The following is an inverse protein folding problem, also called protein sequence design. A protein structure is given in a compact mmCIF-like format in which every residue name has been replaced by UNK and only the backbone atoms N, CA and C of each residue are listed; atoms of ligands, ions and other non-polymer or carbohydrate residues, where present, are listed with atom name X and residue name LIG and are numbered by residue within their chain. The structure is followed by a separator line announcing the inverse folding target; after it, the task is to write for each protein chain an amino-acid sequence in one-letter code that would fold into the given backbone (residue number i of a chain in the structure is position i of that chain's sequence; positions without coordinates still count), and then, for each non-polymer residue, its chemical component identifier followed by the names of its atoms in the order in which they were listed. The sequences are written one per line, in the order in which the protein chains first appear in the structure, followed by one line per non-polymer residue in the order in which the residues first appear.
data_IF_812920578247
#
_entry.id   IF_812920578247
#
_cell.length_a   1.000
_cell.length_b   1.000
_cell.length_c   1.000
_cell.angle_alpha   90.00
_cell.angle_beta   90.00
_cell.angle_gamma   90.00
#
_symmetry.space_group_name_H-M   'P 1'
#
loop_
_entity.id
_entity.type
_entity.pdbx_description
1 polymer ?
#
# COMPACT_ATOMS: atom_id res chain seq x y z
N UNK A 1 -25.21 -36.32 -3.88
CA UNK A 1 -24.57 -35.56 -2.77
C UNK A 1 -24.80 -34.06 -3.72
N UNK A 2 -25.24 -32.97 -3.13
CA UNK A 2 -25.66 -31.77 -3.83
C UNK A 2 -24.45 -30.68 -3.42
N UNK A 3 -23.63 -30.47 -4.78
CA UNK A 3 -22.20 -29.15 -4.09
C UNK A 3 -22.90 -28.17 -4.02
N UNK A 4 -23.30 -27.84 -2.72
CA UNK A 4 -23.43 -26.46 -2.23
C UNK A 4 -21.98 -25.44 -2.47
N UNK A 5 -21.33 -25.11 -3.72
CA UNK A 5 -20.68 -24.36 -3.56
C UNK A 5 -21.38 -23.02 -4.22
N UNK A 6 -21.69 -22.62 -3.19
CA UNK A 6 -22.01 -20.70 -3.33
C UNK A 6 -20.63 -20.44 -3.54
N UNK A 7 -20.28 -20.52 -4.90
CA UNK A 7 -18.80 -19.75 -5.21
C UNK A 7 -19.71 -18.47 -5.47
N UNK A 8 -19.47 -17.45 -4.68
CA UNK A 8 -19.85 -16.30 -4.50
C UNK A 8 -18.11 -15.07 -5.02
N UNK A 9 -17.93 -15.22 -5.85
CA UNK A 9 -16.69 -14.73 -6.50
C UNK A 9 -16.73 -13.31 -6.45
N UNK A 10 -17.12 -12.25 -5.13
CA UNK A 10 -16.96 -11.16 -5.12
C UNK A 10 -15.62 -10.24 -5.84
N UNK A 11 -15.55 -9.67 -7.06
CA UNK A 11 -14.03 -9.31 -7.53
C UNK A 11 -14.32 -7.64 -7.05
N UNK A 12 -13.22 -7.73 -6.34
CA UNK A 12 -13.13 -6.00 -5.40
C UNK A 12 -12.44 -5.70 -6.72
N UNK A 13 -13.22 -4.82 -7.45
CA UNK A 13 -12.22 -4.19 -8.15
C UNK A 13 -11.66 -2.71 -7.97
N UNK A 14 -12.01 -2.28 -6.61
CA UNK A 14 -11.69 -1.07 -6.15
C UNK A 14 -11.08 -0.91 -4.61
N UNK A 15 -10.40 -1.90 -4.68
CA UNK A 15 -9.38 -2.59 -3.24
C UNK A 15 -9.04 -2.05 -2.26
N UNK A 16 -8.02 -0.63 -3.82
CA UNK A 16 -7.43 0.51 -2.97
C UNK A 16 -8.53 1.04 -2.43
N UNK A 17 -9.65 1.49 -2.75
CA UNK A 17 -10.08 2.67 -2.20
C UNK A 17 -11.08 2.70 -0.78
N UNK A 18 -11.62 1.02 -0.89
CA UNK A 18 -12.07 0.45 0.19
C UNK A 18 -11.28 0.58 1.48
N UNK A 19 -10.04 -0.27 1.30
CA UNK A 19 -8.86 -0.28 2.39
C UNK A 19 -8.56 1.31 2.85
N UNK A 20 -8.41 2.41 2.05
CA UNK A 20 -8.49 3.61 2.42
C UNK A 20 -9.51 3.99 3.34
N UNK A 21 -10.84 3.99 2.99
CA UNK A 21 -11.86 4.63 3.89
C UNK A 21 -11.67 3.41 4.87
N UNK A 22 -11.95 2.06 5.17
CA UNK A 22 -11.46 1.82 5.83
C UNK A 22 -10.25 1.79 6.94
N UNK A 23 -9.21 2.25 6.21
CA UNK A 23 -8.19 2.99 7.44
C UNK A 23 -8.88 4.32 8.10
N UNK A 24 -9.62 4.96 7.10
CA UNK A 24 -9.57 6.86 7.67
C UNK A 24 -11.22 6.24 8.82
N UNK A 25 -11.98 5.44 8.40
CA UNK A 25 -12.54 5.10 9.76
C UNK A 25 -12.01 4.17 11.13
N UNK A 26 -10.80 3.55 10.67
CA UNK A 26 -10.44 2.87 11.62
C UNK A 26 -9.57 4.17 12.89
N UNK A 27 -8.79 5.32 11.97
CA UNK A 27 -8.33 6.01 12.53
C UNK A 27 -9.39 7.14 13.02
N UNK A 28 -10.18 7.44 12.83
CA UNK A 28 -11.21 8.06 13.44
C UNK A 28 -11.90 7.59 14.64
N UNK A 29 -12.17 6.23 14.44
CA UNK A 29 -12.89 5.59 15.75
C UNK A 29 -11.70 5.27 16.94
N UNK A 30 -10.52 5.32 16.41
CA UNK A 30 -8.90 5.53 17.36
C UNK A 30 -8.86 6.97 18.18
N UNK A 31 -9.60 7.47 17.66
CA UNK A 31 -9.81 9.07 18.20
C UNK A 31 -11.21 9.20 19.43
N UNK A 32 -11.79 8.79 18.77
CA UNK A 32 -12.97 8.33 19.51
C UNK A 32 -13.10 7.80 21.13
N UNK A 33 -12.70 6.68 21.22
CA UNK A 33 -12.36 5.90 22.27
C UNK A 33 -11.67 6.41 23.16
N UNK A 34 -12.27 5.91 24.69
CA UNK A 34 -10.93 6.37 25.66
C UNK A 34 -9.98 5.35 26.20
N UNK A 35 -10.99 4.02 25.99
CA UNK A 35 -10.29 2.68 26.28
C UNK A 35 -8.75 2.29 25.10
N UNK A 36 -7.81 1.87 26.36
CA UNK A 36 -6.26 1.77 25.77
C UNK A 36 -6.48 0.87 24.56
N UNK A 37 -6.64 -0.54 24.80
CA UNK A 37 -6.98 -1.43 23.96
C UNK A 37 -7.87 -1.17 22.93
N UNK A 38 -8.85 -0.68 22.80
CA UNK A 38 -9.63 -0.52 21.73
C UNK A 38 -8.87 0.50 20.71
N UNK A 39 -8.54 1.74 21.05
CA UNK A 39 -8.09 2.74 20.58
C UNK A 39 -6.32 1.78 20.11
N UNK A 40 -5.76 1.36 20.81
CA UNK A 40 -5.12 0.54 20.27
C UNK A 40 -5.25 -0.17 18.98
N UNK A 41 -6.27 -1.20 19.18
CA UNK A 41 -6.77 -1.94 17.92
C UNK A 41 -7.18 -1.75 16.93
N UNK A 42 -7.79 -0.13 16.80
CA UNK A 42 -7.80 0.88 15.62
C UNK A 42 -7.01 1.63 14.97
N UNK A 43 -5.96 1.70 16.00
CA UNK A 43 -5.15 2.54 15.37
C UNK A 43 -4.33 0.94 14.40
N UNK A 44 -4.04 0.28 15.12
CA UNK A 44 -3.35 -1.29 14.21
C UNK A 44 -4.08 -1.22 13.20
N UNK A 45 -5.52 -1.57 13.02
CA UNK A 45 -6.17 -1.77 11.92
C UNK A 45 -5.64 -0.51 11.02
N UNK A 46 -5.92 0.72 10.92
CA UNK A 46 -5.98 2.17 10.10
C UNK A 46 -4.46 1.70 9.49
N UNK A 47 -3.36 1.29 10.40
CA UNK A 47 -2.07 1.49 9.43
C UNK A 47 -2.02 -0.02 8.91
N UNK A 48 -2.27 -0.63 8.82
CA UNK A 48 -2.60 -2.22 7.91
C UNK A 48 -3.43 -2.13 6.71
N UNK A 49 -4.73 -1.31 7.20
CA UNK A 49 -5.26 -0.83 5.87
C UNK A 49 -4.90 0.41 4.56
N UNK A 50 -4.12 1.04 5.68
CA UNK A 50 -3.73 2.52 4.68
C UNK A 50 -2.19 1.27 3.78
N UNK A 51 -1.71 1.08 4.93
CA UNK A 51 -0.66 0.10 3.50
C UNK A 51 -1.35 -1.09 2.71
N UNK A 52 -2.17 -1.66 2.76
CA UNK A 52 -2.92 -2.37 2.13
C UNK A 52 -3.23 -2.21 1.18
N UNK A 53 -4.13 -0.96 1.27
CA UNK A 53 -4.59 0.19 0.33
C UNK A 53 -3.51 0.73 -0.75
N UNK A 54 -2.71 1.31 -0.64
CA UNK A 54 -1.31 1.52 -1.45
C UNK A 54 -0.80 0.12 -2.17
N UNK A 55 -0.75 -0.58 -1.40
CA UNK A 55 -0.02 -2.24 -2.36
C UNK A 55 -1.00 -2.40 -3.00
N UNK A 56 -2.23 -2.53 -3.11
CA UNK A 56 -3.35 -2.94 -3.94
C UNK A 56 -3.07 -2.22 -5.64
N UNK A 57 -2.85 -0.40 -4.64
CA UNK A 57 -3.21 0.78 -6.16
C UNK A 57 -1.82 0.53 -6.62
N UNK A 58 -0.44 -0.05 -6.22
CA UNK A 58 0.91 -0.42 -6.69
C UNK A 58 0.70 -1.59 -7.44
N UNK A 59 0.11 -2.62 -7.69
CA UNK A 59 -0.18 -3.99 -8.15
C UNK A 59 -1.20 -3.63 -9.14
N UNK A 60 -2.37 -2.80 -8.73
CA UNK A 60 -3.17 -2.30 -10.49
C UNK A 60 -2.15 -1.43 -10.98
N UNK A 61 -1.00 -0.49 -10.19
CA UNK A 61 -0.02 0.00 -11.73
C UNK A 61 0.79 -0.49 -12.22
N UNK A 62 1.20 -1.73 -11.62
CA UNK A 62 2.12 -2.48 -12.25
C UNK A 62 1.42 -3.36 -13.65
N UNK A 63 0.33 -3.89 -13.13
CA UNK A 63 -0.67 -4.32 -14.00
C UNK A 63 -0.95 -3.68 -15.06
N UNK A 64 -1.46 -2.24 -15.60
CA UNK A 64 -1.78 -1.45 -16.52
C UNK A 64 -0.69 -0.90 -16.94
N UNK A 65 0.35 -0.83 -16.40
CA UNK A 65 1.80 -0.38 -16.93
C UNK A 65 2.64 -1.22 -18.37
N UNK A 66 2.19 -2.60 -17.93
CA UNK A 66 3.11 -3.43 -18.12
C UNK A 66 1.80 -4.00 -19.27
N UNK A 67 0.77 -4.14 -19.19
CA UNK A 67 -0.40 -4.20 -20.25
C UNK A 67 -0.03 -3.83 -21.59
N UNK A 68 -0.43 -4.72 -23.06
CA UNK A 68 0.30 -4.08 -23.90
C UNK A 68 1.38 -3.76 -24.34
N UNK A 69 2.63 -4.20 -23.72
CA UNK A 69 3.34 -3.70 -23.95
C UNK A 69 4.77 -4.94 -24.38
N UNK A 70 5.72 -5.33 -25.03
CA UNK A 70 6.91 -6.25 -25.00
C UNK A 70 7.68 -6.24 -23.17
N UNK A 71 7.32 -7.33 -22.97
CA UNK A 71 7.49 -7.72 -21.57
C UNK A 71 9.02 -8.43 -21.60
N UNK A 72 9.76 -8.28 -20.55
CA UNK A 72 10.73 -9.16 -20.43
C UNK A 72 10.01 -10.58 -19.08
N UNK A 73 10.91 -11.40 -19.35
CA UNK A 73 11.00 -12.61 -18.24
C UNK A 73 10.57 -12.28 -17.00
N UNK A 74 10.98 -11.21 -16.48
CA UNK A 74 11.37 -10.65 -15.10
C UNK A 74 9.44 -10.15 -14.93
N UNK A 75 9.34 -9.15 -15.48
CA UNK A 75 8.28 -8.23 -15.87
C UNK A 75 6.86 -9.48 -15.52
N UNK A 76 7.03 -10.51 -16.67
CA UNK A 76 5.78 -11.34 -16.54
C UNK A 76 5.78 -12.24 -14.97
N UNK A 77 7.04 -12.71 -14.63
CA UNK A 77 6.92 -13.18 -13.38
C UNK A 77 6.27 -12.40 -12.65
N UNK A 78 6.40 -11.10 -12.21
CA UNK A 78 5.59 -10.12 -11.15
C UNK A 78 4.13 -10.04 -11.76
N UNK A 79 3.46 -9.77 -13.24
CA UNK A 79 2.46 -9.93 -13.71
C UNK A 79 1.39 -11.38 -13.02
N UNK A 80 2.26 -12.65 -13.48
CA UNK A 80 1.73 -13.91 -13.15
C UNK A 80 1.51 -14.11 -11.65
N UNK A 81 2.86 -13.13 -10.64
CA UNK A 81 2.19 -13.40 -9.47
C UNK A 81 0.92 -12.23 -8.66
N UNK A 82 1.18 -11.39 -9.63
CA UNK A 82 0.48 -10.16 -9.62
C UNK A 82 -1.40 -11.20 -9.54
N UNK A 83 -1.47 -11.69 -10.64
CA UNK A 83 -2.95 -12.05 -10.81
C UNK A 83 -3.39 -13.71 -10.29
N UNK A 84 -2.08 -14.32 -10.13
CA UNK A 84 -1.96 -15.59 -9.46
C UNK A 84 -1.85 -15.47 -7.63
N UNK A 85 -2.33 -15.47 -6.93
CA UNK A 85 -2.47 -16.07 -5.65
C UNK A 85 -1.69 -17.15 -4.98
N UNK A 86 -1.62 -18.24 -6.15
CA UNK A 86 -0.74 -19.64 -6.04
C UNK A 86 0.59 -19.22 -6.53
N UNK A 87 0.90 -18.38 -7.26
CA UNK A 87 2.48 -17.71 -7.84
C UNK A 87 3.68 -17.57 -7.08
N UNK A 88 4.50 -17.96 -7.26
CA UNK A 88 5.78 -18.08 -6.74
C UNK A 88 6.11 -16.48 -6.89
N UNK A 89 6.35 -15.96 -5.33
CA UNK A 89 7.44 -14.61 -5.55
C UNK A 89 8.01 -13.67 -6.35
N UNK A 90 8.34 -12.74 -7.14
CA UNK A 90 9.77 -12.99 -7.42
C UNK A 90 10.82 -12.60 -6.72
N UNK A 91 12.15 -12.81 -7.36
CA UNK A 91 13.53 -12.78 -6.09
C UNK A 91 13.35 -11.05 -5.55
N UNK A 92 13.18 -10.59 -4.80
CA UNK A 92 13.51 -9.36 -4.49
C UNK A 92 11.96 -8.85 -4.22
N UNK A 93 11.02 -9.16 -4.54
CA UNK A 93 9.75 -8.48 -4.57
C UNK A 93 9.17 -7.92 -2.96
N UNK A 94 9.48 -9.13 -2.56
CA UNK A 94 9.12 -9.03 -0.63
C UNK A 94 10.19 -8.23 0.24
N UNK A 95 11.00 -7.08 -0.49
CA UNK A 95 11.72 -5.60 -0.61
C UNK A 95 11.03 -5.05 -0.96
N UNK A 96 10.38 -3.79 0.10
CA UNK A 96 9.45 -2.53 0.05
C UNK A 96 10.17 -1.53 -1.32
N UNK A 97 11.36 -1.11 -0.48
CA UNK A 97 12.39 -0.10 -1.47
C UNK A 97 13.13 -0.79 -2.34
N UNK A 98 13.21 -2.12 -2.82
CA UNK A 98 12.89 -2.43 -4.07
C UNK A 98 11.51 -2.12 -5.27
N UNK A 99 10.65 -2.68 -4.48
CA UNK A 99 9.47 -2.50 -4.87
C UNK A 99 9.11 -0.84 -5.68
N UNK A 100 9.63 -0.01 -4.96
CA UNK A 100 9.23 1.28 -4.75
C UNK A 100 10.21 1.80 -6.07
N UNK A 101 11.82 1.26 -5.85
CA UNK A 101 12.69 1.65 -6.82
C UNK A 101 13.24 1.10 -7.95
N UNK A 102 12.75 -0.15 -7.76
CA UNK A 102 12.97 -1.15 -9.36
C UNK A 102 11.85 -1.61 -9.85
N UNK A 103 11.00 -2.33 -9.33
CA UNK A 103 9.87 -3.01 -10.02
C UNK A 103 8.72 -1.74 -10.65
N UNK A 104 8.33 -1.13 -9.56
CA UNK A 104 7.25 -0.26 -10.29
C UNK A 104 7.58 1.00 -11.40
N UNK A 105 9.05 1.68 -11.53
CA UNK A 105 9.53 2.23 -12.02
C UNK A 105 10.34 1.59 -13.45
N UNK A 106 10.77 0.37 -13.32
CA UNK A 106 10.89 -0.85 -14.64
C UNK A 106 9.45 -1.14 -15.13
N UNK A 107 8.06 -0.79 -14.18
CA UNK A 107 7.13 -0.95 -14.84
C UNK A 107 6.45 -0.18 -15.49
N UNK A 108 6.78 1.36 -15.45
CA UNK A 108 6.29 2.43 -15.75
C UNK A 108 7.39 3.34 -17.07
N UNK A 109 8.56 3.00 -17.03
CA UNK A 109 9.49 3.85 -17.60
C UNK A 109 10.65 2.18 -18.52
N UNK A 110 10.28 1.21 -18.61
CA UNK A 110 11.15 0.24 -18.84
C UNK A 110 12.81 0.25 -17.94
N UNK A 111 13.17 1.20 -16.95
CA UNK A 111 13.81 1.28 -16.10
C UNK A 111 13.98 1.44 -14.51
N UNK A 112 15.23 1.25 -13.96
CA UNK A 112 15.21 1.14 -12.33
C UNK A 112 15.49 2.66 -11.65
N UNK A 113 15.04 3.25 -10.72
CA UNK A 113 15.85 4.45 -9.89
C UNK A 113 17.30 3.56 -9.06
N UNK A 114 18.14 4.52 -8.77
CA UNK A 114 18.82 4.15 -8.13
C UNK A 114 18.35 5.13 -7.21
N UNK A 115 18.38 4.30 -5.46
CA UNK A 115 17.97 4.59 -4.09
C UNK A 115 19.25 5.64 -3.35
N UNK A 116 20.58 5.34 -3.94
CA UNK A 116 21.90 5.66 -3.77
C UNK A 116 21.98 7.03 -3.58
N UNK A 117 21.88 7.14 -5.15
CA UNK A 117 21.81 8.66 -5.85
C UNK A 117 20.94 9.30 -5.94
N UNK A 118 20.15 9.18 -5.79
CA UNK A 118 18.41 9.36 -6.12
C UNK A 118 17.87 9.16 -5.26
N UNK A 119 17.83 9.22 -3.91
CA UNK A 119 16.73 8.83 -3.06
C UNK A 119 15.30 9.91 -2.73
N UNK A 120 14.41 9.44 -3.08
CA UNK A 120 12.94 10.09 -3.15
C UNK A 120 12.68 10.01 -1.83
N UNK A 121 12.32 11.14 -1.01
CA UNK A 121 11.87 11.28 0.28
C UNK A 121 10.46 10.56 0.34
N UNK A 122 9.40 10.65 -0.86
CA UNK A 122 8.22 10.21 -0.84
C UNK A 122 8.46 8.57 -0.49
N UNK A 123 9.13 7.90 -1.38
CA UNK A 123 9.52 6.83 -1.32
C UNK A 123 10.09 6.37 0.28
N UNK A 124 10.79 7.18 0.59
CA UNK A 124 11.41 6.42 1.62
C UNK A 124 10.40 6.79 2.91
N UNK A 125 9.30 7.66 2.95
CA UNK A 125 8.54 8.17 4.09
C UNK A 125 7.73 6.95 4.28
N UNK A 126 6.88 6.14 2.97
CA UNK A 126 6.10 5.45 2.69
C UNK A 126 7.06 4.22 3.28
N UNK A 127 7.90 3.82 3.28
CA UNK A 127 8.72 2.64 3.39
C UNK A 127 8.69 2.98 4.96
N UNK A 128 8.76 4.00 5.68
CA UNK A 128 8.58 4.31 7.11
C UNK A 128 7.32 3.25 7.51
N UNK A 129 6.25 4.09 6.99
CA UNK A 129 5.10 3.58 7.20
C UNK A 129 5.13 1.99 6.73
N UNK A 130 5.52 1.73 5.95
CA UNK A 130 5.21 -0.17 5.49
C UNK A 130 6.16 -0.82 6.39
N UNK A 131 7.49 -0.15 7.52
CA UNK A 131 8.31 -0.98 8.15
C UNK A 131 7.28 -0.59 9.62
N UNK A 132 6.47 0.24 9.88
CA UNK A 132 5.79 0.73 10.94
C UNK A 132 4.84 -0.98 10.91
N UNK A 133 4.00 -0.89 9.38
CA UNK A 133 2.91 -1.59 9.59
C UNK A 133 3.62 -3.36 9.83
N UNK A 134 4.47 -3.63 9.38
CA UNK A 134 5.19 -5.21 9.61
C UNK A 134 5.67 -4.78 11.03
N UNK A 135 6.27 -4.10 11.92
CA UNK A 135 5.99 -3.93 13.21
C UNK A 135 4.86 -4.95 13.54
N UNK A 136 3.72 -4.25 13.30
CA UNK A 136 2.63 -4.23 13.91
C UNK A 136 2.14 -5.59 14.03
N UNK A 137 2.17 -6.49 12.75
CA UNK A 137 1.92 -7.56 12.52
C UNK A 137 2.75 -8.74 12.71
N UNK A 138 4.01 -8.45 12.65
CA UNK A 138 4.97 -10.09 13.37
C UNK A 138 4.95 -9.46 14.73
N UNK A 139 3.96 -9.20 15.55
CA UNK A 139 4.33 -8.69 16.95
C UNK A 139 5.23 -9.57 17.99
N UNK A 140 6.03 -9.40 17.97
CA UNK A 140 7.36 -9.84 18.85
C UNK A 140 7.25 -8.59 20.47
N UNK A 141 6.99 -9.83 21.23
CA UNK A 141 6.97 -8.99 22.39
C UNK A 141 7.79 -7.70 22.66
N UNK A 142 9.37 -7.70 21.95
CA UNK A 142 10.16 -6.53 21.77
C UNK A 142 9.66 -5.04 21.41
N UNK A 143 8.37 -5.39 20.72
CA UNK A 143 8.02 -3.90 19.51
C UNK A 143 7.33 -2.93 20.18
N UNK A 144 6.44 -3.81 21.69
CA UNK A 144 5.57 -3.08 22.19
C UNK A 144 6.03 -1.46 22.93
N UNK A 145 7.10 -0.86 22.81
CA UNK A 145 7.52 0.00 23.05
C UNK A 145 7.41 1.27 21.71
N UNK A 146 7.60 0.76 20.60
CA UNK A 146 7.94 1.35 19.38
C UNK A 146 6.19 1.71 18.96
N UNK A 147 5.20 0.66 19.59
CA UNK A 147 3.80 0.82 19.37
C UNK A 147 3.22 2.01 19.91
N UNK A 148 3.40 2.28 21.33
CA UNK A 148 3.33 3.38 22.14
C UNK A 148 4.13 4.62 22.07
N UNK A 149 4.84 5.05 21.22
CA UNK A 149 5.89 5.68 20.96
C UNK A 149 4.68 7.29 20.02
N UNK A 150 5.02 8.52 20.12
CA UNK A 150 4.89 9.71 19.30
C UNK A 150 4.81 9.57 17.85
N UNK A 151 5.91 8.60 18.03
CA UNK A 151 5.77 8.12 16.56
C UNK A 151 5.31 7.48 15.82
N UNK A 152 4.58 6.81 16.56
CA UNK A 152 3.50 5.89 15.51
C UNK A 152 2.17 6.72 15.66
N UNK A 153 1.92 7.80 16.48
CA UNK A 153 0.82 8.27 16.11
C UNK A 153 0.66 9.19 15.07
N UNK A 154 1.74 10.29 14.92
CA UNK A 154 2.58 11.24 14.21
C UNK A 154 2.36 10.55 12.87
N UNK A 155 2.77 9.28 12.15
CA UNK A 155 2.89 8.36 11.50
C UNK A 155 1.71 8.25 10.59
N UNK A 156 0.82 7.66 11.87
CA UNK A 156 -0.63 7.57 11.37
C UNK A 156 -1.86 8.73 10.92
N UNK A 157 -0.93 10.31 11.84
CA UNK A 157 -1.94 11.12 11.20
C UNK A 157 -1.17 11.46 9.87
N UNK A 158 -0.18 11.02 9.25
CA UNK A 158 0.18 11.67 8.15
C UNK A 158 0.37 10.71 7.24
N UNK A 159 -0.48 9.34 7.83
CA UNK A 159 -0.54 7.85 6.84
C UNK A 159 -1.18 8.29 5.15
N UNK A 160 -2.16 9.33 5.38
CA UNK A 160 -3.60 9.25 4.16
C UNK A 160 -2.35 10.07 2.89
N UNK A 161 -1.67 11.51 3.81
CA UNK A 161 -0.63 12.25 2.91
C UNK A 161 0.19 11.40 2.43
N UNK A 162 0.94 10.28 3.13
CA UNK A 162 2.46 9.78 2.40
C UNK A 162 1.48 8.38 1.33
N UNK A 163 0.58 8.22 1.61
CA UNK A 163 -0.21 7.66 0.49
C UNK A 163 -0.51 8.62 -0.70
N UNK A 164 -0.62 9.57 -0.91
CA UNK A 164 -1.01 10.27 -1.74
C UNK A 164 0.12 10.95 -2.34
N UNK A 165 1.20 11.34 -1.66
CA UNK A 165 2.53 11.85 -2.09
C UNK A 165 2.84 11.04 -2.46
N UNK A 166 3.30 9.33 -2.42
CA UNK A 166 3.52 8.35 -3.33
C UNK A 166 3.28 8.01 -4.52
N UNK A 167 1.68 8.17 -4.66
CA UNK A 167 0.85 8.23 -5.87
C UNK A 167 1.56 9.31 -7.05
N UNK A 168 1.44 10.66 -6.29
CA UNK A 168 1.58 11.50 -7.15
C UNK A 168 3.51 11.43 -7.67
N UNK A 169 4.06 10.99 -7.19
CA UNK A 169 5.69 10.48 -7.61
C UNK A 169 5.09 9.61 -8.75
N UNK A 170 4.42 8.57 -8.87
CA UNK A 170 4.32 7.39 -9.70
C UNK A 170 3.43 8.11 -10.71
N UNK A 171 2.54 9.32 -10.84
CA UNK A 171 2.08 10.16 -11.85
C UNK A 171 2.99 11.21 -12.47
N UNK A 172 3.60 11.35 -11.71
CA UNK A 172 5.20 12.46 -12.51
C UNK A 172 5.63 11.48 -13.65
N UNK A 173 6.50 10.41 -12.81
CA UNK A 173 7.01 9.50 -13.43
C UNK A 173 6.38 9.01 -14.72
N UNK A 174 5.17 9.10 -15.03
CA UNK A 174 4.32 8.96 -15.91
C UNK A 174 3.95 7.89 -16.15
N UNK A 175 2.80 7.49 -14.72
CA UNK A 175 2.34 6.01 -14.89
C UNK A 175 1.04 5.92 -15.59
N UNK A 176 0.26 4.99 -16.41
CA UNK A 176 -0.64 5.21 -17.02
C UNK A 176 -2.26 5.34 -16.07
N UNK A 177 -1.54 4.74 -14.59
CA UNK A 177 -2.53 4.57 -13.70
C UNK A 177 -2.14 6.03 -13.25
N UNK A 178 -3.46 7.46 -13.17
CA UNK A 178 -3.46 8.19 -12.24
C UNK A 178 -3.70 7.99 -10.97
N UNK A 179 -3.30 9.29 -10.17
CA UNK A 179 -3.65 9.44 -8.56
C UNK A 179 -5.27 9.14 -8.42
N UNK A 180 -5.39 8.53 -7.98
CA UNK A 180 -6.93 8.62 -7.84
C UNK A 180 -7.98 10.19 -7.71
N UNK A 181 -9.39 10.13 -7.87
CA UNK A 181 -9.83 11.56 -7.40
C UNK A 181 -10.10 11.87 -6.15
N UNK A 182 -10.45 10.39 -5.76
CA UNK A 182 -11.18 9.64 -4.31
C UNK A 182 -10.47 10.19 -3.12
N UNK A 183 -8.72 10.26 -3.86
CA UNK A 183 -8.00 10.55 -2.75
C UNK A 183 -8.37 12.70 -2.25
N UNK A 184 -8.11 12.99 -3.14
CA UNK A 184 -8.56 14.65 -3.08
C UNK A 184 -9.89 15.18 -2.87
N UNK A 185 -11.29 14.07 -3.31
CA UNK A 185 -12.54 14.22 -2.13
C UNK A 185 -12.51 14.43 -0.66
N UNK A 186 -11.45 13.91 0.16
CA UNK A 186 -11.54 13.48 1.37
C UNK A 186 -11.19 15.38 1.90
N UNK A 187 -10.25 16.59 1.12
CA UNK A 187 -10.30 17.51 1.70
C UNK A 187 -11.65 18.34 1.39
N UNK A 188 -12.46 18.20 0.25
CA UNK A 188 -13.11 18.67 -0.17
C UNK A 188 -14.42 18.67 1.05
N UNK A 189 -14.58 17.55 1.75
CA UNK A 189 -15.65 17.26 3.05
C UNK A 189 -15.19 17.71 4.14
N UNK A 190 -13.98 18.50 4.08
CA UNK A 190 -13.95 19.42 5.79
C UNK A 190 -14.70 20.70 5.34
N UNK A 191 -15.47 21.15 4.77
CA UNK A 191 -16.35 21.79 4.73
C UNK A 191 -17.58 22.05 5.48
#
# INVERSE_FOLDING_TARGET
MEDNSLDCGLTISNMSHELFNDALYYKEQSETFTDFFIQWRYKRSAIISFCASAEAWMSSLIKCNLKDKSISSREQEVLDFINDHNANMPVGYNNVRRKLYNFIPAAITGSTLNWTTNRNVNFERYIVLSNMRNNIVHYATRNGSVIRSNEFSDLLDQAAQIIEDLFNEYDILGSRVKTPSWFKERLSKEI
#
